data_IF_158494856420
#
_entry.id   IF_158494856420
#
_cell.length_a   1.000
_cell.length_b   1.000
_cell.length_c   1.000
_cell.angle_alpha   90.00
_cell.angle_beta   90.00
_cell.angle_gamma   90.00
#
_symmetry.space_group_name_H-M   'P 1'
#
loop_
_entity.id
_entity.type
_entity.pdbx_description
1 polymer ?
#
# COMPACT_ATOMS: atom_id res chain seq x y z
N UNK A 1 21.62 -10.40 11.36
CA UNK A 1 21.61 -10.05 10.00
C UNK A 1 22.88 -9.46 8.98
N UNK A 2 23.24 -9.71 8.56
CA UNK A 2 24.47 -9.02 7.75
C UNK A 2 23.94 -8.59 6.39
N UNK A 3 24.02 -7.52 6.14
CA UNK A 3 23.36 -6.80 4.62
C UNK A 3 24.69 -6.41 3.66
N UNK A 4 24.82 -7.40 2.43
CA UNK A 4 25.76 -6.24 1.61
C UNK A 4 25.08 -6.22 0.02
N UNK A 5 25.17 -4.88 -0.49
CA UNK A 5 24.45 -4.07 -1.38
C UNK A 5 25.41 -4.02 -2.54
N UNK A 6 24.96 -4.21 -4.00
CA UNK A 6 25.32 -3.81 -4.99
C UNK A 6 25.97 -2.72 -5.32
N UNK A 7 26.44 -2.18 -6.47
CA UNK A 7 27.25 -0.67 -6.89
C UNK A 7 25.40 0.30 -6.87
N UNK A 8 24.90 -0.25 -6.74
CA UNK A 8 23.38 0.57 -7.53
C UNK A 8 22.29 0.71 -5.28
N UNK A 9 22.94 0.26 -4.72
CA UNK A 9 22.58 0.12 -3.37
C UNK A 9 21.23 -0.80 -3.32
N UNK A 10 21.25 -1.91 -3.98
CA UNK A 10 20.04 -3.04 -3.79
C UNK A 10 20.96 -3.99 -2.99
N UNK A 11 20.17 -5.22 -2.08
CA UNK A 11 21.15 -5.50 -1.24
C UNK A 11 21.38 -7.22 -2.18
N UNK A 12 23.07 -7.41 -2.24
CA UNK A 12 23.58 -8.79 -3.07
C UNK A 12 23.91 -10.05 -2.28
N UNK A 13 23.64 -10.07 -0.69
CA UNK A 13 23.89 -10.84 0.06
C UNK A 13 23.38 -10.71 0.97
N UNK A 14 22.77 -11.76 1.91
CA UNK A 14 22.17 -11.92 2.90
C UNK A 14 22.61 -12.72 3.82
N UNK A 15 22.93 -12.41 5.14
CA UNK A 15 23.61 -13.37 5.77
C UNK A 15 22.84 -13.29 7.35
N UNK A 16 21.96 -14.61 8.04
CA UNK A 16 21.35 -14.60 8.91
C UNK A 16 21.77 -15.80 10.10
N UNK A 17 22.09 -14.99 11.22
CA UNK A 17 22.52 -15.62 12.19
C UNK A 17 21.46 -15.90 12.97
N UNK A 18 21.15 -17.15 13.38
CA UNK A 18 20.25 -17.93 14.65
C UNK A 18 21.22 -18.95 15.50
N UNK A 19 20.48 -19.20 16.41
CA UNK A 19 21.53 -19.51 17.43
C UNK A 19 21.87 -21.07 17.34
N UNK A 20 21.54 -21.82 15.93
CA UNK A 20 21.97 -22.87 15.65
C UNK A 20 22.70 -23.44 13.83
N UNK A 21 22.69 -22.01 13.67
CA UNK A 21 22.95 -22.04 11.89
C UNK A 21 23.01 -21.05 11.55
N UNK A 22 23.90 -20.57 10.14
CA UNK A 22 24.17 -19.26 9.90
C UNK A 22 23.92 -19.53 8.02
N UNK A 23 23.02 -18.66 7.90
CA UNK A 23 22.61 -19.16 6.46
C UNK A 23 22.93 -18.13 5.52
N UNK A 24 23.65 -17.99 4.36
CA UNK A 24 23.80 -17.06 3.32
C UNK A 24 23.19 -17.17 2.49
N UNK A 25 22.44 -16.36 1.69
CA UNK A 25 21.31 -16.17 0.53
C UNK A 25 22.44 -15.00 -0.39
N UNK A 26 22.20 -14.93 -1.72
CA UNK A 26 22.84 -14.29 -2.73
C UNK A 26 21.83 -14.39 -3.61
N UNK A 27 21.89 -12.84 -4.20
CA UNK A 27 20.48 -12.35 -4.78
C UNK A 27 20.97 -11.74 -5.87
N UNK A 28 20.34 -12.11 -7.40
CA UNK A 28 20.54 -11.43 -8.62
C UNK A 28 19.50 -10.52 -9.30
N UNK A 29 19.45 -9.66 -9.61
CA UNK A 29 18.65 -9.00 -10.21
C UNK A 29 18.85 -8.60 -11.77
N UNK A 30 17.80 -8.41 -12.22
CA UNK A 30 17.51 -7.61 -14.02
C UNK A 30 17.99 -6.24 -14.18
N UNK A 31 18.28 -5.95 -15.15
CA UNK A 31 18.66 -4.71 -15.50
C UNK A 31 17.64 -4.01 -15.06
N UNK A 32 16.82 -4.10 -14.88
CA UNK A 32 15.19 -3.21 -14.74
C UNK A 32 14.84 -3.33 -12.66
N UNK A 33 16.04 -4.47 -12.55
CA UNK A 33 15.73 -4.49 -10.95
C UNK A 33 14.73 -5.19 -10.54
N UNK A 34 14.40 -6.14 -11.30
CA UNK A 34 13.67 -7.51 -10.61
C UNK A 34 14.09 -8.21 -10.17
N UNK A 35 14.02 -9.20 -8.74
CA UNK A 35 14.42 -9.93 -8.26
C UNK A 35 14.21 -11.27 -9.20
N UNK A 36 15.94 -12.10 -9.99
CA UNK A 36 16.22 -13.08 -10.70
C UNK A 36 15.99 -14.29 -9.91
N UNK A 37 17.09 -14.36 -8.84
CA UNK A 37 17.25 -15.40 -8.14
C UNK A 37 17.55 -15.14 -6.54
N UNK A 38 17.65 -16.02 -5.86
CA UNK A 38 17.76 -16.23 -4.64
C UNK A 38 18.16 -17.20 -4.35
N UNK A 39 19.80 -17.83 -4.22
CA UNK A 39 20.18 -18.71 -3.87
C UNK A 39 21.09 -18.96 -2.60
N UNK A 40 21.42 -20.18 -2.09
CA UNK A 40 21.24 -20.30 -0.69
C UNK A 40 20.83 -21.62 -0.02
N UNK A 41 20.72 -21.03 1.18
CA UNK A 41 19.65 -22.34 1.69
C UNK A 41 18.55 -22.65 0.82
N UNK A 42 18.25 -21.62 0.50
CA UNK A 42 16.81 -21.40 -0.50
C UNK A 42 16.92 -21.55 -2.02
N UNK A 43 16.45 -22.00 -2.79
CA UNK A 43 16.22 -21.61 -4.32
C UNK A 43 15.79 -20.93 -4.76
N UNK A 44 15.71 -20.12 -5.23
CA UNK A 44 14.28 -19.60 -5.86
C UNK A 44 14.67 -18.30 -7.31
N UNK A 45 13.99 -18.89 -7.98
CA UNK A 45 14.41 -18.26 -9.22
C UNK A 45 13.08 -17.66 -9.90
N UNK A 46 12.94 -16.11 -10.51
CA UNK A 46 12.00 -16.18 -11.44
C UNK A 46 11.70 -15.68 -12.52
N UNK A 47 10.97 -16.04 -13.55
CA UNK A 47 11.30 -15.83 -15.07
C UNK A 47 10.09 -14.62 -15.15
N UNK A 48 10.47 -13.52 -16.19
CA UNK A 48 9.13 -12.53 -16.34
C UNK A 48 9.16 -12.15 -17.63
N UNK A 49 8.04 -11.59 -18.06
CA UNK A 49 7.70 -11.53 -19.43
C UNK A 49 8.05 -9.73 -19.60
N UNK A 50 7.87 -9.12 -21.03
CA UNK A 50 8.56 -7.76 -21.15
C UNK A 50 7.52 -7.30 -20.64
N UNK A 51 6.36 -7.12 -19.96
CA UNK A 51 5.97 -6.59 -19.39
C UNK A 51 6.17 -6.68 -17.73
N UNK A 52 7.23 -7.20 -17.30
CA UNK A 52 7.67 -7.48 -15.96
C UNK A 52 6.47 -8.43 -14.87
N UNK A 53 5.74 -9.08 -15.78
CA UNK A 53 4.70 -10.22 -14.95
C UNK A 53 5.87 -11.36 -14.60
N UNK A 54 5.46 -11.81 -13.49
CA UNK A 54 5.93 -13.00 -13.15
C UNK A 54 5.36 -14.53 -14.01
N UNK A 55 6.01 -15.29 -14.75
CA UNK A 55 5.36 -15.90 -15.66
C UNK A 55 6.38 -17.64 -15.31
N UNK A 56 6.89 -17.73 -14.36
CA UNK A 56 7.37 -18.24 -14.18
C UNK A 56 7.99 -18.79 -12.67
N UNK A 57 7.84 -19.46 -11.59
CA UNK A 57 8.48 -19.12 -10.35
C UNK A 57 9.04 -20.57 -9.81
N UNK A 58 10.44 -21.00 -9.65
CA UNK A 58 11.08 -22.30 -9.34
C UNK A 58 11.20 -22.18 -7.76
N UNK A 59 10.76 -23.44 -6.91
CA UNK A 59 11.53 -23.71 -5.58
C UNK A 59 12.01 -24.96 -5.38
N UNK A 60 13.29 -25.17 -5.31
CA UNK A 60 14.04 -26.01 -5.71
C UNK A 60 13.76 -27.36 -6.12
N UNK A 61 13.89 -27.47 -7.06
CA UNK A 61 12.82 -27.84 -8.31
C UNK A 61 11.51 -28.01 -9.04
N UNK A 62 10.87 -27.50 -8.25
CA UNK A 62 9.68 -27.08 -8.61
C UNK A 62 9.16 -26.00 -8.97
N UNK A 63 8.31 -26.24 -10.02
CA UNK A 63 7.90 -24.99 -11.17
C UNK A 63 6.89 -25.07 -11.02
N UNK A 64 6.33 -23.26 -10.80
CA UNK A 64 4.88 -23.02 -10.86
C UNK A 64 4.84 -21.98 -12.02
N UNK A 65 4.49 -22.20 -13.54
CA UNK A 65 4.38 -21.57 -14.35
C UNK A 65 2.81 -20.63 -14.59
N UNK A 66 2.56 -19.08 -14.62
CA UNK A 66 1.05 -18.60 -14.58
C UNK A 66 1.05 -18.11 -15.79
N UNK A 67 0.19 -17.94 -15.93
CA UNK A 67 -0.34 -17.47 -16.97
C UNK A 67 -1.40 -16.30 -16.72
N UNK A 68 -1.34 -15.15 -17.87
CA UNK A 68 -1.38 -14.30 -18.08
C UNK A 68 -2.77 -13.42 -19.41
N UNK A 69 -3.74 -12.42 -18.99
CA UNK A 69 -4.18 -12.03 -20.36
C UNK A 69 -3.86 -10.53 -20.62
N UNK A 70 -4.58 -9.93 -21.22
CA UNK A 70 -4.05 -8.90 -21.75
C UNK A 70 -4.10 -7.75 -20.93
N UNK A 71 -4.39 -7.68 -20.04
CA UNK A 71 -4.61 -6.61 -18.79
C UNK A 71 -3.76 -7.09 -17.53
N UNK A 72 -2.80 -8.00 -17.65
CA UNK A 72 -1.39 -8.16 -16.83
C UNK A 72 -2.15 -8.83 -15.90
N UNK A 73 -3.33 -9.81 -15.98
CA UNK A 73 -4.39 -10.17 -14.71
C UNK A 73 -4.06 -12.02 -14.96
N UNK A 74 -3.42 -12.34 -13.24
CA UNK A 74 -3.21 -13.75 -13.32
C UNK A 74 -4.38 -14.55 -13.81
N UNK A 75 -4.78 -15.15 -14.86
CA UNK A 75 -5.68 -16.22 -15.02
C UNK A 75 -5.95 -17.43 -14.78
N UNK A 76 -4.40 -18.28 -15.19
CA UNK A 76 -4.03 -19.58 -15.15
C UNK A 76 -2.81 -20.03 -14.31
N UNK A 77 -2.76 -20.94 -13.52
CA UNK A 77 -1.65 -21.85 -12.94
C UNK A 77 -1.52 -23.10 -13.83
N UNK A 78 -0.35 -23.02 -14.26
CA UNK A 78 0.42 -24.41 -15.33
C UNK A 78 -1.33 -24.37 -16.23
N UNK A 79 -1.72 -25.65 -16.23
CA UNK A 79 -2.90 -25.69 -17.43
C UNK A 79 -4.31 -25.48 -17.13
N UNK A 80 -4.23 -24.62 -15.76
CA UNK A 80 -5.70 -25.13 -14.52
C UNK A 80 -6.18 -23.13 -14.23
N UNK A 81 -7.52 -22.76 -14.73
CA UNK A 81 -7.83 -21.40 -14.78
C UNK A 81 -8.12 -21.46 -13.08
N UNK A 82 -7.44 -20.58 -12.24
CA UNK A 82 -7.63 -20.56 -11.07
C UNK A 82 -8.19 -19.48 -10.93
N UNK A 83 -7.86 -18.03 -11.32
CA UNK A 83 -8.31 -16.54 -11.25
C UNK A 83 -10.18 -16.13 -11.59
N UNK A 84 -10.74 -15.70 -11.61
CA UNK A 84 -11.93 -15.02 -12.33
C UNK A 84 -12.09 -13.68 -11.83
N UNK A 85 -11.56 -12.45 -12.88
CA UNK A 85 -12.24 -11.16 -12.25
C UNK A 85 -13.43 -10.45 -12.84
N UNK A 86 -13.92 -9.49 -12.06
CA UNK A 86 -14.95 -8.76 -12.29
C UNK A 86 -14.18 -7.40 -13.45
N UNK A 87 -15.24 -6.87 -13.99
CA UNK A 87 -14.88 -5.84 -14.80
C UNK A 87 -14.14 -4.19 -14.36
N UNK A 88 -14.25 -4.37 -12.74
CA UNK A 88 -13.49 -3.44 -12.10
C UNK A 88 -11.67 -4.17 -12.26
N UNK A 89 -11.46 -5.54 -12.82
CA UNK A 89 -10.40 -6.32 -12.14
C UNK A 89 -10.01 -6.72 -11.10
N UNK A 90 -11.10 -6.61 -10.34
CA UNK A 90 -10.99 -7.28 -9.02
C UNK A 90 -10.85 -9.38 -8.84
N UNK A 91 -9.94 -9.92 -8.46
CA UNK A 91 -10.22 -11.25 -8.40
C UNK A 91 -11.18 -11.71 -7.50
N UNK A 92 -12.34 -12.19 -8.12
CA UNK A 92 -13.93 -12.34 -7.43
C UNK A 92 -13.76 -14.39 -7.10
N UNK A 93 -12.87 -14.49 -7.82
CA UNK A 93 -12.68 -15.94 -7.92
C UNK A 93 -11.02 -16.83 -7.72
N UNK A 94 -10.85 -17.57 -6.88
CA UNK A 94 -9.42 -17.78 -6.51
C UNK A 94 -10.10 -19.77 -6.37
N UNK A 95 -9.40 -20.35 -7.32
CA UNK A 95 -9.91 -22.11 -7.17
C UNK A 95 -11.59 -22.32 -7.02
N UNK A 96 -11.42 -22.47 -5.45
CA UNK A 96 -13.34 -23.11 -5.29
C UNK A 96 -13.45 -21.81 -4.50
N UNK A 97 -12.60 -21.19 -3.70
CA UNK A 97 -13.00 -19.56 -3.03
C UNK A 97 -13.71 -18.63 -3.99
N UNK A 98 -14.46 -18.02 -3.31
CA UNK A 98 -15.12 -17.06 -4.03
C UNK A 98 -15.04 -15.99 -2.99
N UNK A 99 -15.00 -14.98 -3.67
CA UNK A 99 -14.52 -13.24 -2.89
C UNK A 99 -15.28 -12.36 -3.17
N UNK A 100 -15.84 -11.65 -2.38
CA UNK A 100 -16.46 -10.70 -2.39
C UNK A 100 -15.77 -8.77 -1.63
N UNK A 101 -16.32 -7.90 -2.65
CA UNK A 101 -15.63 -6.85 -1.98
C UNK A 101 -17.08 -5.95 -1.87
N UNK A 102 -16.30 -5.15 -1.09
CA UNK A 102 -18.02 -3.85 -0.33
C UNK A 102 -17.20 -2.17 -1.39
N UNK A 103 -18.26 -1.31 -1.14
CA UNK A 103 -17.97 -0.51 -2.50
C UNK A 103 -16.98 0.80 -2.09
N UNK A 104 -16.17 0.37 -1.15
CA UNK A 104 -14.57 0.95 -1.28
C UNK A 104 -13.80 0.22 -1.86
N UNK A 105 -14.28 -0.88 -2.49
CA UNK A 105 -12.78 -2.06 -2.78
C UNK A 105 -12.15 -2.73 -2.20
N UNK A 106 -13.05 -2.80 -1.02
CA UNK A 106 -11.98 -3.98 0.03
C UNK A 106 -12.46 -4.95 0.14
N UNK A 107 -11.90 -6.50 0.52
CA UNK A 107 -12.34 -7.53 0.66
C UNK A 107 -13.29 -7.97 1.41
N UNK A 108 -14.34 -7.82 1.75
CA UNK A 108 -15.40 -7.94 2.51
C UNK A 108 -15.83 -9.57 3.21
N UNK A 109 -15.91 -10.67 2.19
CA UNK A 109 -15.80 -11.70 2.65
C UNK A 109 -15.15 -12.36 1.64
N UNK A 110 -14.36 -13.84 2.11
CA UNK A 110 -13.94 -14.82 1.09
C UNK A 110 -14.81 -16.49 1.57
N UNK A 111 -15.29 -17.38 0.72
CA UNK A 111 -16.00 -18.13 1.03
C UNK A 111 -15.68 -19.85 -0.17
N UNK A 112 -15.13 -20.54 0.62
CA UNK A 112 -14.95 -21.91 -0.10
C UNK A 112 -15.80 -22.94 0.22
N UNK A 113 -16.79 -23.43 -0.63
CA UNK A 113 -17.56 -24.71 -0.43
C UNK A 113 -17.21 -25.77 0.75
N UNK A 114 -17.98 -26.06 1.72
CA UNK A 114 -17.60 -26.82 3.28
C UNK A 114 -16.52 -26.62 3.58
N UNK A 115 -15.27 -25.20 3.14
CA UNK A 115 -14.05 -25.38 4.02
C UNK A 115 -13.81 -24.30 4.69
N UNK A 116 -14.64 -23.12 4.38
CA UNK A 116 -14.59 -21.98 5.48
C UNK A 116 -15.66 -21.02 4.81
N UNK A 117 -15.94 -20.26 5.58
CA UNK A 117 -16.62 -18.72 5.07
C UNK A 117 -15.80 -17.57 6.04
N UNK A 118 -15.11 -16.54 5.44
CA UNK A 118 -14.75 -15.52 6.57
C UNK A 118 -15.00 -14.02 6.14
N UNK A 119 -15.22 -13.40 7.21
CA UNK A 119 -15.62 -11.95 6.97
C UNK A 119 -14.60 -10.62 7.32
N UNK A 120 -14.35 -9.71 6.53
CA UNK A 120 -13.74 -9.16 6.90
C UNK A 120 -13.84 -7.45 7.88
N UNK A 121 -14.01 -6.69 8.33
CA UNK A 121 -13.78 -5.38 9.23
C UNK A 121 -13.33 -4.66 8.80
N UNK A 122 -13.53 -3.29 8.24
CA UNK A 122 -12.05 -2.15 8.30
C UNK A 122 -13.00 -1.41 9.13
N UNK A 123 -12.20 0.07 9.59
CA UNK A 123 -12.35 1.12 9.84
C UNK A 123 -12.09 2.04 8.75
N UNK A 124 -13.04 3.46 9.03
CA UNK A 124 -12.34 4.76 8.35
C UNK A 124 -11.49 5.11 7.73
N UNK A 125 -10.28 4.68 8.39
CA UNK A 125 -9.11 4.32 7.65
C UNK A 125 -8.62 3.56 6.78
N UNK A 126 -9.88 2.46 6.49
CA UNK A 126 -9.60 1.23 5.74
C UNK A 126 -8.50 0.46 6.46
N UNK A 127 -8.09 0.29 7.86
CA UNK A 127 -7.71 -0.52 7.98
C UNK A 127 -8.54 -1.57 9.04
N UNK A 128 -8.23 -3.01 8.58
CA UNK A 128 -8.46 -4.02 9.56
C UNK A 128 -8.61 -4.40 10.27
N UNK A 129 -9.90 -4.57 11.29
CA UNK A 129 -10.16 -4.34 12.32
C UNK A 129 -10.53 -6.18 13.21
N UNK A 130 -11.33 -6.53 12.28
CA UNK A 130 -11.69 -7.89 12.60
C UNK A 130 -11.77 -8.79 11.87
N UNK A 131 -11.59 -9.90 11.89
CA UNK A 131 -11.62 -11.10 10.83
C UNK A 131 -12.52 -12.01 11.76
N UNK A 132 -13.68 -12.25 11.30
CA UNK A 132 -14.83 -13.45 11.20
C UNK A 132 -15.05 -14.92 10.83
N UNK A 133 -15.01 -16.06 11.31
CA UNK A 133 -15.79 -17.01 10.58
C UNK A 133 -17.48 -17.25 10.91
N UNK A 134 -17.78 -18.72 10.64
CA UNK A 134 -19.25 -18.61 10.85
C UNK A 134 -19.49 -19.12 12.26
N UNK A 135 -18.66 -19.06 13.12
CA UNK A 135 -18.50 -19.17 14.47
C UNK A 135 -18.43 -17.80 15.20
N UNK A 136 -18.31 -16.89 14.49
CA UNK A 136 -18.31 -15.21 15.44
C UNK A 136 -17.19 -15.04 15.10
N UNK A 137 -17.10 -13.97 15.81
CA UNK A 137 -15.40 -13.07 15.38
C UNK A 137 -14.16 -13.93 16.01
N UNK A 138 -13.40 -14.45 14.88
CA UNK A 138 -12.21 -14.96 15.23
C UNK A 138 -10.95 -14.46 16.16
N UNK A 139 -10.52 -13.18 15.69
CA UNK A 139 -9.81 -11.99 16.56
C UNK A 139 -9.85 -10.85 16.30
N UNK A 140 -9.59 -9.70 16.71
CA UNK A 140 -9.85 -7.72 16.36
C UNK A 140 -8.18 -7.56 16.44
N UNK A 141 -8.39 -6.27 16.13
CA UNK A 141 -6.82 -5.75 15.58
C UNK A 141 -7.27 -4.54 16.45
N UNK A 142 -6.39 -3.61 17.21
CA UNK A 142 -6.46 -2.56 17.83
C UNK A 142 -5.09 -2.05 17.78
N UNK A 143 -5.02 -0.55 17.26
CA UNK A 143 -4.50 0.35 16.77
C UNK A 143 -3.99 1.52 17.84
N UNK A 144 -3.44 1.41 18.84
CA UNK A 144 -3.53 2.39 19.80
C UNK A 144 -2.46 3.38 19.63
N UNK A 145 -0.99 3.19 18.54
CA UNK A 145 -0.02 4.00 18.80
C UNK A 145 -0.54 5.71 17.63
N UNK A 146 -1.06 6.56 18.10
CA UNK A 146 -1.41 7.84 17.21
C UNK A 146 -0.16 8.71 16.50
N UNK A 147 0.96 7.97 16.38
CA UNK A 147 2.18 8.71 15.50
C UNK A 147 2.17 7.50 14.83
N UNK A 148 2.00 6.37 15.32
CA UNK A 148 1.49 5.11 14.08
C UNK A 148 0.42 4.12 13.84
N UNK A 149 -0.23 5.66 13.10
CA UNK A 149 -2.47 4.82 13.13
C UNK A 149 -2.26 3.48 12.23
N UNK A 150 -1.57 3.06 11.28
CA UNK A 150 -1.40 2.18 10.84
C UNK A 150 -0.56 0.50 11.28
N UNK A 151 -0.12 0.84 12.44
CA UNK A 151 0.65 -0.22 12.87
C UNK A 151 -0.73 -1.21 13.59
N UNK A 152 -0.46 -2.65 13.94
CA UNK A 152 -1.42 -3.54 14.96
C UNK A 152 -0.87 -3.39 16.85
N UNK A 153 -1.06 -2.67 16.97
CA UNK A 153 -0.56 -2.82 18.12
C UNK A 153 -1.26 -3.84 19.26
N UNK A 154 -2.52 -4.50 19.22
CA UNK A 154 -2.69 -5.51 20.01
C UNK A 154 -3.57 -6.40 18.94
N UNK A 155 -3.72 -7.42 19.58
CA UNK A 155 -4.55 -8.62 18.93
C UNK A 155 -4.98 -8.94 20.19
N UNK A 156 -6.70 -8.79 19.88
CA UNK A 156 -7.56 -9.36 21.00
C UNK A 156 -8.65 -10.85 20.61
N UNK A 157 -8.25 -11.94 21.29
CA UNK A 157 -9.00 -12.75 20.97
C UNK A 157 -10.58 -12.97 21.99
N UNK A 158 -11.87 -12.83 20.87
CA UNK A 158 -13.01 -12.48 22.63
C UNK A 158 -13.47 -13.88 22.95
N UNK A 159 -13.21 -15.04 21.82
CA UNK A 159 -13.70 -16.46 22.39
C UNK A 159 -12.82 -16.50 23.75
N UNK A 160 -11.69 -16.02 24.22
CA UNK A 160 -11.24 -16.94 25.70
C UNK A 160 -10.64 -15.20 26.32
N UNK A 161 -10.69 -14.30 25.57
CA UNK A 161 -10.10 -12.84 26.68
C UNK A 161 -8.74 -12.46 26.89
N UNK A 162 -8.06 -13.82 25.42
CA UNK A 162 -6.44 -13.31 25.34
C UNK A 162 -5.84 -12.29 24.71
N UNK A 163 -5.24 -11.01 25.17
CA UNK A 163 -5.29 -9.93 24.13
C UNK A 163 -3.20 -10.34 24.45
N UNK A 164 -2.61 -10.30 23.43
CA UNK A 164 -1.21 -10.03 22.86
C UNK A 164 -0.91 -8.45 22.51
N UNK A 165 -0.21 -7.75 23.22
CA UNK A 165 0.38 -6.52 22.94
C UNK A 165 1.90 -6.98 22.46
N UNK A 166 1.94 -6.12 20.96
CA UNK A 166 2.91 -6.15 19.84
C UNK A 166 3.80 -4.86 20.90
N UNK A 167 5.27 -5.15 20.45
CA UNK A 167 6.15 -4.06 20.60
C UNK A 167 7.00 -3.71 19.59
N UNK A 168 7.36 -2.76 19.21
CA UNK A 168 8.04 -2.29 17.76
C UNK A 168 9.52 -1.36 18.40
N UNK A 169 10.79 -1.28 17.25
CA UNK A 169 11.21 -0.37 17.31
C UNK A 169 11.11 0.43 16.37
N UNK A 170 12.07 1.66 16.84
CA UNK A 170 11.82 2.97 15.64
C UNK A 170 11.90 2.77 13.94
N UNK A 171 12.21 1.49 13.92
CA UNK A 171 11.59 1.50 12.00
C UNK A 171 10.41 0.80 11.77
N UNK A 172 10.04 0.58 13.19
CA UNK A 172 8.14 -0.02 12.94
C UNK A 172 8.40 -1.51 12.99
N UNK A 173 9.37 -2.32 13.29
CA UNK A 173 9.46 -3.63 12.89
C UNK A 173 9.46 -4.35 14.44
N UNK A 174 8.65 -5.30 14.19
CA UNK A 174 8.09 -6.00 15.33
C UNK A 174 9.33 -6.74 15.80
N UNK A 175 9.69 -6.26 17.74
CA UNK A 175 11.08 -7.21 18.12
C UNK A 175 10.42 -7.57 19.12
N UNK A 176 9.16 -7.72 19.74
CA UNK A 176 8.61 -8.48 20.88
C UNK A 176 7.06 -8.84 20.97
N UNK A 177 6.42 -9.55 21.18
CA UNK A 177 5.55 -9.90 21.86
C UNK A 177 4.79 -10.40 22.94
N UNK A 178 3.90 -9.97 23.69
CA UNK A 178 3.60 -10.15 25.14
C UNK A 178 2.54 -10.93 25.40
N UNK A 179 2.17 -11.29 26.47
CA UNK A 179 0.35 -11.58 27.09
C UNK A 179 0.92 -10.80 28.89
N UNK A 180 0.19 -11.18 29.33
CA UNK A 180 -0.15 -11.05 31.04
C UNK A 180 1.16 -11.78 31.22
N UNK A 181 1.25 -12.97 30.74
CA UNK A 181 2.11 -14.36 31.05
C UNK A 181 3.12 -14.54 30.48
N UNK A 182 3.38 -14.31 29.70
CA UNK A 182 4.34 -14.35 28.20
C UNK A 182 4.96 -13.69 27.66
N UNK A 183 6.16 -13.86 27.15
CA UNK A 183 6.97 -12.52 26.47
C UNK A 183 7.90 -13.30 25.43
N UNK A 184 7.36 -13.11 24.23
CA UNK A 184 7.71 -13.65 23.46
C UNK A 184 8.86 -12.64 22.29
N UNK A 185 10.46 -12.73 22.35
CA UNK A 185 11.36 -11.77 21.35
C UNK A 185 11.27 -12.38 19.73
N UNK A 186 10.88 -11.27 18.92
CA UNK A 186 11.19 -11.82 17.64
C UNK A 186 12.29 -11.30 16.82
N UNK A 187 12.75 -11.98 15.86
CA UNK A 187 13.75 -11.81 15.21
C UNK A 187 13.03 -10.99 13.73
N UNK A 188 13.20 -10.35 12.99
CA UNK A 188 12.73 -9.52 12.01
C UNK A 188 13.54 -9.68 10.82
N UNK A 189 13.30 -9.67 9.11
CA UNK A 189 14.14 -9.78 8.61
C UNK A 189 14.43 -7.99 8.05
N UNK A 190 15.05 -7.37 6.92
CA UNK A 190 14.84 -5.78 6.98
C UNK A 190 13.87 -5.34 6.12
N UNK A 191 12.70 -5.98 6.15
CA UNK A 191 11.65 -4.69 5.57
C UNK A 191 10.48 -5.31 6.94
N UNK A 192 10.94 -6.13 7.80
CA UNK A 192 9.89 -6.11 9.10
C UNK A 192 9.29 -7.47 8.97
N UNK A 193 9.46 -8.49 8.36
CA UNK A 193 8.89 -9.71 8.03
C UNK A 193 9.20 -10.77 9.29
N UNK A 194 8.65 -11.27 10.15
CA UNK A 194 9.53 -11.97 11.56
C UNK A 194 9.75 -13.59 11.11
N UNK A 195 11.20 -13.89 10.96
CA UNK A 195 11.79 -15.54 10.67
C UNK A 195 11.98 -15.85 12.21
N UNK A 196 12.26 -15.75 13.14
CA UNK A 196 12.52 -16.44 14.29
C UNK A 196 12.00 -15.89 15.41
N UNK A 197 10.87 -16.64 16.66
CA UNK A 197 10.54 -16.33 17.66
C UNK A 197 10.89 -17.11 19.09
N UNK A 198 11.53 -16.38 19.83
CA UNK A 198 12.20 -16.78 21.32
C UNK A 198 11.81 -16.52 21.92
N UNK A 199 11.43 -17.63 23.42
CA UNK A 199 11.17 -17.29 24.73
C UNK A 199 11.96 -16.22 25.83
N UNK A 200 11.71 -16.42 26.67
CA UNK A 200 12.55 -15.42 27.52
C UNK A 200 13.94 -16.04 28.36
N UNK A 201 14.37 -17.51 27.70
CA UNK A 201 15.31 -18.33 27.75
C UNK A 201 16.47 -18.12 27.12
N UNK A 202 15.80 -17.56 25.38
CA UNK A 202 16.73 -17.73 24.08
C UNK A 202 16.25 -19.00 23.55
N UNK A 203 15.23 -20.06 24.18
CA UNK A 203 14.88 -21.17 23.20
C UNK A 203 14.01 -20.58 22.18
N UNK A 204 14.18 -21.54 20.43
CA UNK A 204 13.29 -21.05 19.98
C UNK A 204 11.97 -21.36 19.73
N UNK A 205 10.70 -20.85 19.81
CA UNK A 205 9.43 -21.37 19.77
C UNK A 205 8.81 -21.44 18.47
N UNK A 206 9.57 -20.71 17.20
CA UNK A 206 9.19 -21.20 16.02
C UNK A 206 9.80 -20.12 15.39
N UNK A 207 9.84 -20.78 13.74
CA UNK A 207 10.48 -20.35 12.74
C UNK A 207 10.21 -20.23 11.77
N UNK A 208 10.35 -19.29 10.88
CA UNK A 208 9.44 -19.05 9.49
C UNK A 208 10.21 -18.60 8.51
N UNK A 209 9.59 -19.40 7.40
CA UNK A 209 10.98 -19.48 6.30
C UNK A 209 9.85 -18.76 4.96
N UNK A 210 9.87 -17.87 3.92
CA UNK A 210 9.15 -17.65 3.11
C UNK A 210 10.31 -17.30 1.68
N UNK A 211 9.22 -17.41 0.43
CA UNK A 211 9.18 -17.21 -0.75
C UNK A 211 10.40 -15.23 -0.37
N UNK A 212 10.84 -15.05 -1.54
CA UNK A 212 11.26 -13.25 -1.87
C UNK A 212 9.88 -12.43 -2.10
N UNK A 213 8.66 -13.05 -2.45
CA UNK A 213 7.50 -12.12 -2.38
C UNK A 213 6.40 -12.79 -0.96
N UNK A 214 6.99 -13.41 -0.04
CA UNK A 214 6.20 -13.54 1.14
C UNK A 214 5.52 -14.94 1.40
N UNK A 215 5.45 -16.44 -0.28
CA UNK A 215 4.76 -17.20 -0.55
C UNK A 215 5.58 -18.27 1.53
N UNK A 216 4.42 -18.44 2.40
CA UNK A 216 5.29 -19.10 3.33
C UNK A 216 5.51 -20.63 2.64
N UNK A 217 7.31 -20.95 3.14
CA UNK A 217 7.53 -22.16 3.07
C UNK A 217 7.29 -23.01 3.74
N UNK A 218 7.74 -22.85 5.26
CA UNK A 218 8.19 -23.37 6.10
C UNK A 218 7.92 -22.17 7.64
N UNK A 219 6.75 -23.49 8.31
CA UNK A 219 6.50 -22.77 9.94
C UNK A 219 6.39 -24.02 10.59
N UNK A 220 7.29 -23.82 11.73
CA UNK A 220 8.08 -25.12 12.88
C UNK A 220 6.87 -25.06 13.82
N UNK A 221 5.52 -24.12 13.75
CA UNK A 221 4.91 -24.13 14.81
C UNK A 221 3.64 -23.55 14.00
N UNK A 222 2.70 -24.09 13.56
CA UNK A 222 1.70 -23.50 13.11
C UNK A 222 0.75 -23.17 13.93
N UNK A 223 0.84 -23.60 14.84
CA UNK A 223 -0.43 -23.54 16.02
C UNK A 223 -0.08 -22.20 17.23
N UNK A 224 0.91 -22.02 16.43
CA UNK A 224 1.53 -20.78 17.52
C UNK A 224 1.23 -19.23 16.86
N UNK A 225 -0.39 -19.10 16.53
CA UNK A 225 -0.63 -17.85 15.40
C UNK A 225 0.29 -16.55 15.49
N UNK A 226 0.87 -15.88 14.65
CA UNK A 226 1.45 -14.69 14.77
C UNK A 226 0.57 -13.66 13.70
N UNK A 227 -0.31 -12.41 14.49
CA UNK A 227 -0.74 -11.32 13.31
C UNK A 227 0.36 -10.82 12.24
N UNK A 228 1.15 -10.41 12.78
CA UNK A 228 2.26 -9.63 12.47
C UNK A 228 2.90 -10.67 11.00
N UNK A 229 2.53 -10.45 9.95
CA UNK A 229 3.30 -11.16 8.80
C UNK A 229 4.31 -10.87 7.90
N UNK A 230 4.27 -11.14 7.15
CA UNK A 230 5.28 -10.49 5.64
C UNK A 230 5.41 -9.26 5.56
N UNK A 231 6.63 -8.34 5.93
CA UNK A 231 6.38 -6.84 5.69
C UNK A 231 5.79 -6.26 6.67
N UNK A 232 5.30 -6.78 7.81
CA UNK A 232 4.41 -5.94 8.81
C UNK A 232 2.86 -6.29 8.40
N UNK A 233 2.79 -7.29 7.35
CA UNK A 233 0.93 -7.72 6.77
C UNK A 233 0.89 -7.93 7.67
N UNK A 234 -0.80 -8.28 7.62
CA UNK A 234 -1.73 -9.40 8.27
C UNK A 234 -1.99 -10.48 7.20
N UNK A 235 -1.68 -11.36 8.01
CA UNK A 235 -2.21 -13.20 7.41
C UNK A 235 -3.35 -12.96 7.46
N UNK A 236 -4.09 -13.91 6.39
CA UNK A 236 -5.18 -14.40 6.21
C UNK A 236 -5.26 -16.12 6.74
N UNK A 237 -5.94 -16.89 7.43
CA UNK A 237 -5.43 -18.36 7.96
C UNK A 237 -6.49 -18.81 7.03
N UNK A 238 -7.12 -18.21 6.57
CA UNK A 238 -7.87 -19.10 5.59
C UNK A 238 -7.54 -19.39 4.17
N UNK A 239 -7.38 -17.95 3.49
CA UNK A 239 -7.10 -17.65 1.67
C UNK A 239 -5.39 -17.72 1.90
N UNK A 240 -4.95 -17.54 2.85
CA UNK A 240 -3.49 -17.54 2.83
C UNK A 240 -3.04 -15.90 1.73
N UNK A 241 -3.54 -15.16 1.44
CA UNK A 241 -3.53 -13.75 1.38
C UNK A 241 -2.92 -12.86 2.67
N UNK A 242 -2.46 -11.73 1.61
CA UNK A 242 -1.77 -11.06 3.07
C UNK A 242 -2.33 -9.23 2.91
N UNK A 243 -2.77 -9.06 4.18
CA UNK A 243 -3.58 -7.83 4.23
C UNK A 243 -2.11 -6.66 4.31
N UNK A 244 -1.23 -5.71 3.53
CA UNK A 244 -0.76 -5.16 3.33
C UNK A 244 -0.91 -4.05 2.97
N UNK A 245 -0.47 -2.98 3.47
CA UNK A 245 -0.85 -1.59 2.89
C UNK A 245 -2.32 -1.33 2.22
N UNK A 246 -3.42 -1.33 3.19
CA UNK A 246 -4.62 -1.49 2.76
C UNK A 246 -4.84 -2.25 1.83
N UNK A 247 -3.92 -2.87 1.18
CA UNK A 247 -4.50 -3.70 -0.33
C UNK A 247 -4.72 -5.17 0.39
N UNK A 248 -4.95 -6.60 -0.65
CA UNK A 248 -4.77 -7.67 -0.29
C UNK A 248 -4.10 -7.66 -1.41
N UNK A 249 -3.08 -8.92 -1.12
CA UNK A 249 -1.52 -9.54 -1.71
C UNK A 249 -1.60 -10.66 -1.98
N UNK A 250 -1.40 -11.51 -2.76
CA UNK A 250 -1.34 -12.80 -3.41
C UNK A 250 0.34 -13.22 -3.29
N UNK A 251 0.40 -13.33 -1.66
CA UNK A 251 2.13 -13.82 -2.06
C UNK A 251 2.40 -15.01 -2.86
N UNK A 252 1.96 -16.19 -3.53
CA UNK A 252 1.75 -16.97 -4.03
C UNK A 252 2.23 -16.55 -5.59
N UNK A 253 1.46 -15.65 -5.73
CA UNK A 253 2.16 -15.00 -7.12
C UNK A 253 2.68 -13.52 -7.13
N UNK A 254 2.99 -13.19 -5.83
CA UNK A 254 3.64 -11.80 -5.73
C UNK A 254 3.13 -11.04 -6.81
N UNK A 255 1.84 -10.91 -6.62
CA UNK A 255 0.72 -9.68 -7.19
C UNK A 255 -0.60 -9.28 -6.08
N UNK A 256 -0.80 -8.20 -6.57
CA UNK A 256 -2.04 -7.56 -5.88
C UNK A 256 -3.58 -8.15 -6.36
N UNK A 257 -4.60 -8.56 -5.35
CA UNK A 257 -5.55 -9.11 -6.27
C UNK A 257 -7.16 -8.04 -6.30
N UNK A 258 -6.58 -6.80 -6.21
CA UNK A 258 -7.14 -5.62 -7.05
C UNK A 258 -6.28 -4.66 -7.58
N UNK A 259 -6.42 -3.98 -8.36
CA UNK A 259 -5.78 -3.08 -9.09
C UNK A 259 -5.64 -1.64 -8.33
N UNK A 260 -4.17 -0.96 -8.41
CA UNK A 260 -4.37 0.29 -7.80
C UNK A 260 -4.78 1.56 -9.21
N UNK A 261 -5.93 1.27 -9.05
CA UNK A 261 -6.80 3.04 -10.01
C UNK A 261 -6.28 3.71 -9.55
N UNK A 262 -6.11 3.86 -8.29
CA UNK A 262 -6.01 5.45 -7.07
C UNK A 262 -5.31 5.86 -7.91
N UNK A 263 -3.93 4.68 -7.65
CA UNK A 263 -2.06 5.03 -7.83
C UNK A 263 -2.28 5.88 -9.44
N UNK A 264 -2.40 4.82 -10.02
CA UNK A 264 -2.57 5.43 -11.62
C UNK A 264 -3.19 6.57 -11.88
N UNK A 265 -4.37 6.81 -11.16
CA UNK A 265 -4.90 8.25 -12.01
C UNK A 265 -3.94 9.71 -11.30
N UNK A 266 -3.85 9.51 -9.95
CA UNK A 266 -3.11 10.40 -9.76
C UNK A 266 -1.57 10.60 -9.22
N UNK A 267 -0.52 9.42 -9.40
CA UNK A 267 0.90 9.45 -8.62
C UNK A 267 1.53 8.45 -9.27
N UNK A 268 1.38 8.85 -11.01
CA UNK A 268 2.34 8.37 -11.92
C UNK A 268 3.55 9.35 -11.49
N UNK A 269 4.78 9.03 -11.30
CA UNK A 269 5.62 9.64 -10.89
C UNK A 269 7.24 8.66 -11.91
N UNK A 270 6.76 7.10 -12.03
CA UNK A 270 7.51 6.32 -13.13
C UNK A 270 6.82 5.76 -13.86
N UNK A 271 7.52 5.24 -14.77
CA UNK A 271 7.00 4.70 -15.77
C UNK A 271 6.10 3.59 -15.40
N UNK A 272 6.88 2.60 -14.47
CA UNK A 272 6.56 1.61 -14.01
C UNK A 272 4.83 1.47 -12.83
N UNK A 273 4.63 2.81 -12.59
CA UNK A 273 3.36 3.19 -12.00
C UNK A 273 2.11 2.69 -12.97
N UNK A 274 2.20 1.94 -14.12
CA UNK A 274 1.33 1.59 -15.19
C UNK A 274 1.06 0.26 -14.40
N UNK A 275 1.96 -0.44 -14.20
CA UNK A 275 1.57 -1.67 -13.33
C UNK A 275 0.47 -2.03 -11.86
N UNK A 276 -0.29 -1.47 -12.34
CA UNK A 276 -1.53 -1.60 -11.50
C UNK A 276 -1.49 -3.12 -10.47
N UNK A 277 -1.32 -4.23 -10.74
CA UNK A 277 -0.97 -5.19 -9.83
C UNK A 277 0.34 -5.69 -8.94
N UNK A 278 1.25 -5.06 -9.83
CA UNK A 278 2.87 -5.61 -9.40
C UNK A 278 3.03 -5.09 -8.37
N UNK A 279 3.81 -5.78 -7.68
CA UNK A 279 4.30 -5.58 -5.91
C UNK A 279 5.52 -5.22 -6.16
N UNK A 280 6.06 -3.97 -5.88
CA UNK A 280 7.26 -3.21 -5.12
C UNK A 280 8.28 -3.35 -6.75
N UNK A 281 7.69 -3.13 -8.14
CA UNK A 281 8.24 -3.47 -9.15
C UNK A 281 9.35 -4.44 -9.31
N UNK A 282 8.64 -5.69 -8.65
CA UNK A 282 9.47 -7.09 -8.44
C UNK A 282 10.70 -6.94 -7.83
N UNK A 283 10.74 -6.43 -7.27
CA UNK A 283 11.76 -5.90 -6.00
C UNK A 283 11.25 -6.23 -4.76
N UNK A 284 11.07 -7.26 -4.20
CA UNK A 284 10.48 -7.69 -2.83
C UNK A 284 11.41 -7.63 -1.70
N UNK A 285 12.97 -7.64 -1.97
CA UNK A 285 13.78 -7.71 -0.93
C UNK A 285 13.91 -6.25 -0.53
N UNK A 286 14.42 -5.28 -1.39
CA UNK A 286 15.06 -4.13 -0.83
C UNK A 286 13.95 -2.96 -0.64
N UNK A 287 13.72 -2.36 0.86
CA UNK A 287 13.04 -1.77 1.45
C UNK A 287 12.45 -0.64 0.05
N UNK A 288 11.11 -0.79 0.31
CA UNK A 288 10.39 0.63 -0.33
C UNK A 288 11.01 1.90 -0.38
N UNK A 289 11.59 2.37 0.83
CA UNK A 289 11.87 3.65 0.64
C UNK A 289 13.07 3.47 0.13
N UNK A 290 14.27 2.58 -0.09
CA UNK A 290 14.85 2.45 -1.02
C UNK A 290 15.08 2.37 -2.23
N UNK A 291 13.96 2.64 -3.05
CA UNK A 291 13.69 2.45 -4.22
C UNK A 291 13.71 3.66 -4.98
N UNK A 292 13.65 4.70 -4.17
CA UNK A 292 13.86 6.26 -4.71
C UNK A 292 15.40 6.63 -3.38
N UNK A 293 16.37 6.58 -3.89
CA UNK A 293 17.72 7.25 -3.74
C UNK A 293 17.88 8.37 -2.74
N UNK A 294 16.90 8.37 -1.26
CA UNK A 294 16.65 9.50 -0.19
C UNK A 294 17.99 10.22 -0.45
N UNK A 295 19.01 11.38 -0.79
CA UNK A 295 20.19 11.65 -1.04
C UNK A 295 19.89 12.69 0.60
N UNK A 296 21.05 12.32 1.41
CA UNK A 296 20.55 13.49 2.89
C UNK A 296 21.74 14.84 2.39
N UNK A 297 20.60 15.65 1.77
CA UNK A 297 21.13 17.01 1.05
C UNK A 297 20.52 17.94 2.24
N UNK A 298 19.75 18.01 3.21
CA UNK A 298 19.14 18.86 3.99
C UNK A 298 19.41 18.44 5.80
N UNK A 299 20.19 19.45 6.33
CA UNK A 299 20.79 19.04 8.07
C UNK A 299 19.07 18.14 8.57
N UNK A 300 17.95 18.53 8.43
CA UNK A 300 16.86 17.88 9.01
C UNK A 300 17.21 16.14 8.73
N UNK A 301 17.71 15.94 7.22
CA UNK A 301 18.00 14.42 6.64
C UNK A 301 18.68 13.85 7.33
N UNK A 302 20.17 14.39 7.60
CA UNK A 302 21.17 14.09 8.48
C UNK A 302 21.00 14.21 10.00
N UNK A 303 19.83 14.75 10.65
CA UNK A 303 19.60 14.58 12.38
C UNK A 303 18.90 13.76 12.84
N UNK A 304 18.34 13.04 11.58
CA UNK A 304 17.34 11.82 11.34
C UNK A 304 18.35 10.36 11.75
N UNK A 305 19.33 10.83 11.03
CA UNK A 305 20.68 9.63 11.15
C UNK A 305 21.14 9.46 12.51
N UNK A 306 21.10 10.71 13.13
CA UNK A 306 21.53 10.80 14.72
C UNK A 306 20.57 10.28 15.37
N UNK A 307 19.24 10.16 15.02
CA UNK A 307 18.21 10.03 15.71
C UNK A 307 17.07 10.90 16.65
N UNK A 308 17.38 12.31 15.68
CA UNK A 308 16.88 13.11 16.33
C UNK A 308 15.39 13.25 15.05
N UNK A 309 14.35 13.70 15.88
CA UNK A 309 13.36 13.93 15.21
C UNK A 309 12.88 15.47 15.05
N UNK A 310 13.22 15.99 14.03
CA UNK A 310 13.02 17.78 14.00
C UNK A 310 11.51 17.81 14.45
N UNK A 311 10.59 17.62 13.91
CA UNK A 311 8.63 17.54 13.83
C UNK A 311 8.87 17.14 15.47
N UNK A 312 9.47 16.62 16.08
CA UNK A 312 8.94 16.56 17.16
C UNK A 312 9.43 17.36 18.50
N UNK A 313 10.65 18.13 17.80
CA UNK A 313 11.06 19.14 18.79
C UNK A 313 11.22 20.52 18.44
N UNK A 314 10.08 20.59 16.94
CA UNK A 314 10.16 22.52 16.89
C UNK A 314 8.93 23.03 16.64
N UNK A 315 7.99 21.73 17.56
CA UNK A 315 6.50 23.03 17.44
C UNK A 315 5.40 21.57 17.33
N UNK A 316 4.28 21.83 17.59
CA UNK A 316 2.75 21.34 17.90
C UNK A 316 2.00 21.14 16.24
N UNK A 317 3.17 21.23 15.35
CA UNK A 317 2.08 20.89 13.95
C UNK A 317 1.81 19.47 13.96
N UNK A 318 2.57 18.61 14.27
CA UNK A 318 2.37 17.18 14.90
C UNK A 318 1.30 16.64 15.23
N UNK A 319 0.43 17.82 16.37
CA UNK A 319 -0.71 17.28 17.48
C UNK A 319 -1.78 17.04 16.19
N UNK A 320 -1.90 18.04 15.21
CA UNK A 320 -2.07 18.40 14.20
C UNK A 320 -2.92 16.80 13.44
N UNK A 321 -1.60 16.15 12.78
CA UNK A 321 -1.05 14.68 12.25
C UNK A 321 -2.17 13.57 13.34
N UNK A 322 -2.39 13.98 14.62
CA UNK A 322 -2.53 12.65 15.27
C UNK A 322 -3.54 12.57 15.16
N UNK A 323 -4.55 13.79 15.52
CA UNK A 323 -6.00 13.97 15.70
C UNK A 323 -6.74 13.59 14.18
N UNK A 324 -6.80 12.31 13.93
CA UNK A 324 -7.54 11.84 12.70
C UNK A 324 -9.22 12.46 12.54
N UNK A 325 -9.78 13.04 11.74
CA UNK A 325 -11.37 13.50 11.53
C UNK A 325 -12.00 12.47 10.02
N UNK A 326 -12.65 11.88 10.51
CA UNK A 326 -13.33 10.91 9.25
C UNK A 326 -13.91 11.74 8.18
N UNK A 327 -13.66 11.54 6.98
CA UNK A 327 -14.02 12.44 5.76
C UNK A 327 -14.24 11.95 4.68
N UNK A 328 -14.78 11.27 4.01
CA UNK A 328 -15.67 11.12 2.57
C UNK A 328 -14.37 12.11 1.77
N UNK A 329 -13.47 11.39 1.34
CA UNK A 329 -12.46 12.04 0.38
C UNK A 329 -12.09 11.33 -0.64
N UNK A 330 -12.31 11.74 -1.70
CA UNK A 330 -12.75 11.28 -3.20
C UNK A 330 -10.62 11.61 -3.63
N UNK A 331 -9.82 10.70 -3.64
CA UNK A 331 -8.75 10.21 -2.91
C UNK A 331 -8.15 11.00 -4.52
N UNK A 332 -9.23 11.30 -6.28
CA UNK A 332 -8.65 11.68 -6.97
C UNK A 332 -9.18 12.97 -6.81
N UNK A 333 -7.80 14.23 -7.20
CA UNK A 333 -8.53 15.64 -7.16
C UNK A 333 -8.85 15.82 -8.44
N UNK A 334 -8.87 15.44 -9.11
CA UNK A 334 -9.40 15.67 -10.76
C UNK A 334 -10.95 15.44 -10.40
N UNK A 335 -11.16 14.30 -9.80
CA UNK A 335 -13.04 14.01 -9.59
C UNK A 335 -13.34 15.21 -8.46
N UNK A 336 -13.21 15.78 -7.42
CA UNK A 336 -13.65 16.93 -6.68
C UNK A 336 -12.11 17.43 -6.13
N UNK A 337 -11.91 18.73 -6.68
CA UNK A 337 -10.46 19.80 -6.47
C UNK A 337 -11.63 20.27 -5.58
N UNK A 338 -10.90 19.91 -4.35
CA UNK A 338 -11.13 20.15 -3.19
C UNK A 338 -10.09 21.65 -2.77
N UNK A 339 -10.91 22.41 -2.88
CA UNK A 339 -10.39 24.03 -2.44
C UNK A 339 -10.71 24.31 -1.07
N UNK A 340 -10.10 23.19 -0.05
CA UNK A 340 -10.33 23.94 1.80
C UNK A 340 -10.12 25.35 1.51
N UNK A 341 -11.10 26.11 1.89
CA UNK A 341 -10.99 27.51 2.49
C UNK A 341 -10.15 27.65 3.40
N UNK A 342 -8.90 28.03 2.83
CA UNK A 342 -7.89 28.74 3.59
C UNK A 342 -7.97 29.87 4.26
N UNK A 343 -7.99 30.60 4.94
CA UNK A 343 -8.15 32.06 5.71
C UNK A 343 -6.42 32.52 5.11
N UNK A 344 -6.45 33.62 4.62
CA UNK A 344 -5.29 34.24 4.87
C UNK A 344 -4.33 34.57 5.63
N UNK A 345 -4.73 34.63 7.24
CA UNK A 345 -4.36 34.51 8.30
C UNK A 345 -3.33 33.20 8.32
N UNK A 346 -4.64 32.03 8.19
CA UNK A 346 -3.98 30.35 8.38
C UNK A 346 -2.87 30.70 7.14
N UNK A 347 -2.67 30.84 5.96
CA UNK A 347 -1.83 30.86 5.08
C UNK A 347 -0.78 31.76 5.38
N UNK A 348 -0.32 32.87 6.76
CA UNK A 348 0.27 33.60 6.46
C UNK A 348 1.18 32.58 8.05
N UNK A 349 0.38 31.94 9.25
CA UNK A 349 0.94 31.32 9.92
C UNK A 349 1.42 30.15 9.55
N UNK A 350 1.23 29.29 8.26
CA UNK A 350 1.71 28.54 7.90
C UNK A 350 3.13 28.46 7.24
N UNK A 351 3.05 29.76 6.46
CA UNK A 351 4.00 30.60 5.65
C UNK A 351 5.52 31.25 6.73
N UNK A 352 4.94 31.31 7.93
CA UNK A 352 6.10 31.86 9.29
C UNK A 352 6.04 30.50 10.21
N UNK A 353 5.94 29.66 9.96
CA UNK A 353 6.09 28.12 10.61
C UNK A 353 6.72 27.61 10.05
N UNK A 354 6.77 27.72 8.81
CA UNK A 354 7.79 27.04 7.82
C UNK A 354 8.91 27.39 8.03
N UNK A 355 8.99 28.80 7.23
CA UNK A 355 10.23 30.22 7.86
C UNK A 355 10.89 29.45 9.22
N UNK A 356 10.08 29.47 10.13
CA UNK A 356 10.86 28.65 11.59
C UNK A 356 11.34 27.75 11.63
N UNK A 357 10.75 26.96 10.97
CA UNK A 357 11.22 25.21 11.05
C UNK A 357 12.62 25.26 10.04
N UNK A 358 12.59 25.78 9.31
CA UNK A 358 14.14 25.83 8.27
C UNK A 358 15.00 25.82 9.01
N UNK A 359 16.07 25.22 9.62
CA UNK A 359 17.11 24.81 10.42
C UNK A 359 18.45 25.28 9.19
N UNK A 360 18.36 25.16 8.11
CA UNK A 360 19.19 25.07 7.00
C UNK A 360 19.56 26.47 6.47
N UNK A 361 20.79 27.04 6.88
CA UNK A 361 21.06 28.12 6.13
C UNK A 361 21.47 28.53 4.12
N UNK A 362 21.40 27.48 3.76
CA UNK A 362 21.44 26.78 2.98
C UNK A 362 20.36 27.71 1.68
N UNK A 363 20.23 28.31 1.09
CA UNK A 363 18.93 28.31 0.31
C UNK A 363 18.47 27.61 -0.54
N UNK A 364 17.37 26.94 -0.34
CA UNK A 364 16.82 25.44 -1.26
C UNK A 364 16.68 26.37 -2.75
N UNK A 365 17.74 25.56 -3.69
CA UNK A 365 17.48 26.12 -5.32
C UNK A 365 16.13 26.34 -5.30
N UNK A 366 15.98 27.38 -6.09
CA UNK A 366 15.09 27.75 -7.02
C UNK A 366 14.93 27.03 -8.31
N UNK A 367 15.40 25.82 -7.89
CA UNK A 367 14.95 24.62 -9.46
C UNK A 367 13.30 24.45 -9.57
N UNK A 368 13.01 25.32 -10.82
CA UNK A 368 11.73 25.08 -11.39
C UNK A 368 12.14 23.99 -11.50
N UNK A 369 11.68 22.61 -10.88
CA UNK A 369 11.09 21.44 -11.07
C UNK A 369 9.52 22.53 -11.67
N UNK A 370 9.60 21.74 -13.47
CA UNK A 370 7.86 22.04 -13.30
C UNK A 370 7.37 21.72 -11.89
N UNK A 371 6.47 22.88 -11.29
CA UNK A 371 5.62 22.76 -10.40
C UNK A 371 5.12 21.64 -10.29
N UNK A 372 5.04 20.64 -9.16
CA UNK A 372 4.23 20.18 -8.96
C UNK A 372 3.08 21.03 -9.07
N UNK A 373 2.75 21.61 -10.11
CA UNK A 373 1.31 22.42 -10.33
C UNK A 373 0.22 21.46 -9.43
N UNK A 374 -0.08 22.27 -8.36
CA UNK A 374 -1.53 21.18 -7.65
C UNK A 374 -2.32 20.91 -8.96
N UNK A 375 -2.40 19.84 -10.07
CA UNK A 375 -2.55 19.89 -11.32
C UNK A 375 -4.25 19.42 -10.96
N UNK A 376 -4.81 20.63 -10.90
CA UNK A 376 -6.19 20.49 -11.35
C UNK A 376 -6.37 20.03 -12.73
N UNK A 377 -5.67 20.22 -13.73
CA UNK A 377 -5.33 19.69 -14.74
C UNK A 377 -5.30 17.57 -14.84
N UNK A 378 -5.66 17.24 -15.20
CA UNK A 378 -5.79 15.67 -15.22
C UNK A 378 -4.46 15.31 -16.38
N UNK A 379 -3.60 14.56 -15.10
CA UNK A 379 -2.33 13.41 -16.00
C UNK A 379 -2.19 12.58 -16.67
N UNK A 380 -3.57 12.13 -17.75
CA UNK A 380 -4.46 12.10 -18.83
C UNK A 380 -4.45 12.64 -19.78
N UNK A 381 -4.56 12.67 -21.26
CA UNK A 381 -4.97 13.22 -22.14
C UNK A 381 -6.40 13.75 -21.93
N UNK A 382 -6.56 15.08 -21.96
CA UNK A 382 -8.30 15.11 -21.91
C UNK A 382 -8.47 15.60 -23.13
N UNK A 383 -10.21 14.83 -23.07
CA UNK A 383 -10.75 15.28 -24.29
C UNK A 383 -11.45 16.41 -24.14
N UNK A 384 -11.13 17.41 -25.45
CA UNK A 384 -11.95 18.91 -25.16
C UNK A 384 -13.27 18.56 -25.08
N UNK A 385 -13.33 19.72 -23.58
CA UNK A 385 -14.76 19.93 -23.17
C UNK A 385 -15.95 20.04 -24.09
N UNK A 386 -17.08 19.65 -23.68
CA UNK A 386 -18.23 19.62 -24.60
C UNK A 386 -18.47 21.12 -25.16
N UNK A 387 -18.38 21.91 -24.32
CA UNK A 387 -18.55 23.27 -24.25
C UNK A 387 -17.70 24.35 -24.63
N UNK A 388 -16.43 24.12 -25.11
CA UNK A 388 -15.21 24.63 -25.84
C UNK A 388 -14.41 25.14 -24.40
N UNK A 389 -13.75 26.02 -24.96
CA UNK A 389 -13.22 26.73 -24.09
C UNK A 389 -13.80 28.21 -24.04
N UNK A 390 -13.52 29.31 -22.96
CA UNK A 390 -14.22 30.79 -22.54
C UNK A 390 -15.24 30.27 -22.04
N UNK A 391 -16.24 29.45 -22.17
CA UNK A 391 -17.63 28.84 -20.99
C UNK A 391 -17.25 28.98 -20.02
N UNK A 392 -18.08 30.13 -19.04
CA UNK A 392 -18.41 29.61 -17.62
C UNK A 392 -19.70 29.03 -17.18
N UNK A 393 -19.49 28.37 -17.26
CA UNK A 393 -21.20 26.85 -16.39
C UNK A 393 -20.61 27.48 -14.47
N UNK A 394 -21.80 27.83 -14.25
CA UNK A 394 -22.12 28.08 -12.99
C UNK A 394 -23.68 27.06 -12.38
N UNK A 395 -23.48 26.87 -11.54
CA UNK A 395 -25.20 26.38 -10.67
C UNK A 395 -25.53 27.60 -9.46
N UNK A 396 -26.72 28.02 -9.80
CA UNK A 396 -27.11 28.63 -8.65
C UNK A 396 -28.72 28.54 -8.62
N UNK A 397 -29.26 28.28 -7.47
CA UNK A 397 -30.97 28.24 -6.96
C UNK A 397 -30.98 26.94 -7.43
N UNK A 398 -30.42 26.17 -7.41
CA UNK A 398 -30.50 24.75 -8.54
C UNK A 398 -30.67 24.72 -10.41
N UNK A 399 -30.79 26.25 -10.63
CA UNK A 399 -30.36 26.15 -12.23
C UNK A 399 -29.13 26.62 -12.57
N UNK A 400 -28.72 26.28 -14.09
CA UNK A 400 -27.79 26.17 -14.88
C UNK A 400 -27.52 27.65 -15.23
N UNK A 401 -26.67 28.59 -15.43
CA UNK A 401 -26.02 30.42 -15.85
C UNK A 401 -24.79 29.77 -16.23
N UNK A 402 -24.70 30.38 -17.52
CA UNK A 402 -23.90 30.28 -18.61
C UNK A 402 -23.34 31.54 -18.96
N UNK A 403 -22.04 32.18 -18.87
CA UNK A 403 -21.56 33.59 -19.01
C UNK A 403 -20.69 32.97 -20.05
N UNK A 404 -20.56 33.89 -21.11
CA UNK A 404 -19.36 33.57 -21.94
C UNK A 404 -18.25 34.96 -22.24
N UNK A 405 -17.14 34.13 -22.63
CA UNK A 405 -15.95 35.16 -22.73
C UNK A 405 -16.12 35.95 -24.11
N UNK A 406 -15.58 37.01 -24.68
CA UNK A 406 -14.77 37.58 -25.95
C UNK A 406 -14.16 36.85 -26.47
N UNK A 407 -14.24 36.59 -27.31
CA UNK A 407 -13.63 35.86 -28.43
C UNK A 407 -13.00 34.73 -29.13
N UNK A 408 -13.81 33.59 -28.32
CA UNK A 408 -14.66 32.28 -28.65
C UNK A 408 -15.52 32.17 -29.95
N UNK A 409 -15.40 31.05 -30.59
CA UNK A 409 -16.31 30.50 -31.47
C UNK A 409 -17.96 30.91 -30.81
N UNK A 410 -18.48 31.43 -31.48
CA UNK A 410 -20.13 31.94 -31.69
C UNK A 410 -21.16 31.14 -32.20
N UNK A 411 -20.75 30.38 -32.77
CA UNK A 411 -21.56 29.66 -33.06
C UNK A 411 -22.02 28.50 -31.93
N UNK A 412 -20.79 27.87 -31.40
CA UNK A 412 -20.99 27.06 -30.27
C UNK A 412 -21.56 27.75 -29.27
N UNK A 413 -21.08 29.00 -28.67
CA UNK A 413 -21.59 29.97 -28.02
C UNK A 413 -23.06 30.38 -27.56
N UNK A 414 -23.75 30.50 -28.77
CA UNK A 414 -24.85 30.82 -29.15
C UNK A 414 -26.00 29.79 -28.66
N UNK A 415 -25.73 28.61 -29.08
CA UNK A 415 -26.75 27.38 -29.15
C UNK A 415 -26.16 26.76 -27.64
N UNK A 416 -24.94 26.51 -26.81
CA UNK A 416 -24.67 26.79 -25.63
C UNK A 416 -25.44 27.78 -24.66
N UNK A 417 -25.53 29.04 -24.91
CA UNK A 417 -26.23 29.73 -24.27
C UNK A 417 -27.82 29.55 -24.67
N UNK A 418 -28.50 29.70 -25.63
CA UNK A 418 -29.46 29.63 -25.91
C UNK A 418 -30.37 28.01 -25.11
N UNK A 419 -29.48 27.26 -25.19
CA UNK A 419 -30.20 25.71 -24.94
C UNK A 419 -30.10 25.91 -23.29
N UNK A 420 -28.50 25.72 -22.80
CA UNK A 420 -28.69 25.34 -21.71
C UNK A 420 -28.61 26.36 -20.44
N UNK A 421 -28.73 27.61 -20.59
CA UNK A 421 -29.22 28.66 -19.77
C UNK A 421 -30.23 28.93 -19.24
N UNK A 422 -30.36 29.01 -17.63
CA UNK A 422 -31.80 28.98 -16.49
C UNK A 422 -32.44 27.35 -16.79
N UNK A 423 -31.84 26.56 -17.17
CA UNK A 423 -32.01 25.25 -17.21
C UNK A 423 -32.33 24.64 -15.84
N UNK A 424 -33.05 23.75 -15.51
CA UNK A 424 -32.67 23.28 -14.13
C UNK A 424 -31.81 21.99 -14.16
N UNK A 425 -31.19 21.95 -13.07
CA UNK A 425 -30.03 21.50 -12.63
C UNK A 425 -30.56 20.25 -11.57
N UNK A 426 -30.85 19.17 -12.04
CA UNK A 426 -30.73 18.45 -10.93
C UNK A 426 -29.26 17.57 -10.44
N UNK A 427 -29.13 18.07 -9.04
CA UNK A 427 -28.36 17.48 -8.16
C UNK A 427 -27.55 16.39 -8.18
N UNK A 428 -28.55 15.49 -7.94
CA UNK A 428 -28.69 13.98 -7.11
C UNK A 428 -29.04 12.65 -8.32
N UNK A 429 -29.54 12.90 -9.39
CA UNK A 429 -29.82 11.96 -10.62
C UNK A 429 -28.78 12.45 -11.73
N UNK A 430 -27.92 11.61 -11.75
CA UNK A 430 -26.50 11.18 -12.38
C UNK A 430 -26.26 9.56 -12.82
N UNK A 431 -26.39 9.11 -13.65
CA UNK A 431 -26.06 7.70 -14.21
C UNK A 431 -24.96 7.36 -15.08
N UNK A 432 -24.09 6.99 -14.51
CA UNK A 432 -22.79 6.43 -15.60
C UNK A 432 -22.84 5.68 -16.33
#
# INVERSE_FOLDING_TARGET
MELEYDVRSRISSMKIHTSRTTTTEHITYSADGHVLEVLGENEWKFVYDENGNIISIMDKGRKLTLGYDSGDRVVQVADVELNGYDARGFVVRRGETKLRYNELGQLSSATENERFTAWYRYDDRGRLIAIHNAQGVTYQLLYADPMRPDLVTHLHFPSNGRTFRYLYDEKNVLVAMETTELRIYVATDQNGSPLAFFDTNGNIVKEIRRSPFGHLAIDTNPDFFVVVGYQGGIPDPHTNFLYLRKRWYDPLFGQWITPDWERLANQLTSPTDIFIYRFQNNDPINPLRGQTVNYMTDLSSWLKLYGYDVENILGSAYTKKIVYQPAAKVTSPQLAPDFGVMSGLQCIIDKVSEKFSALGFVPQPLLKMEARTRNLLPRVAYRRSVFGEGVLISRANGRALISVVEGVNTVVQDVVTSVFNNTLSRSSFHST
#
